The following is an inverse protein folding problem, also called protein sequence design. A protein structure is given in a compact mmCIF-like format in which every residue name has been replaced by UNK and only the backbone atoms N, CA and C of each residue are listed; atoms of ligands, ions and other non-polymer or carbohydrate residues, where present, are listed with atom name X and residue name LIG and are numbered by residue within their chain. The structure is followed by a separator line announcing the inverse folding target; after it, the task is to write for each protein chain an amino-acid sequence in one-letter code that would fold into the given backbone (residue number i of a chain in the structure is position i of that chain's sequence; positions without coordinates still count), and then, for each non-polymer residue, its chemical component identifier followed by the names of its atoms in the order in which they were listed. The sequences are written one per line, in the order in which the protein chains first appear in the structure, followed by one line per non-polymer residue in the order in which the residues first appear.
data_IF_972323384607
#
_entry.id   IF_972323384607
#
_cell.length_a   1.000
_cell.length_b   1.000
_cell.length_c   1.000
_cell.angle_alpha   90.00
_cell.angle_beta   90.00
_cell.angle_gamma   90.00
#
_symmetry.space_group_name_H-M   'P 1'
#
loop_
_entity.id
_entity.type
_entity.pdbx_description
1 polymer ?
#
# COMPACT_ATOMS: atom_id res chain seq x y z
N UNK A 1 6.46 -25.48 -43.66
CA UNK A 1 7.30 -25.30 -41.97
C UNK A 1 5.78 -25.40 -41.23
N UNK A 2 6.27 -26.28 -40.44
CA UNK A 2 4.77 -26.20 -39.52
C UNK A 2 5.50 -25.46 -38.64
N UNK A 3 4.83 -24.31 -38.26
CA UNK A 3 4.55 -23.89 -36.86
C UNK A 3 4.32 -24.66 -36.13
N UNK A 4 5.06 -25.17 -35.00
CA UNK A 4 5.12 -25.52 -34.15
C UNK A 4 4.54 -24.25 -32.99
N UNK A 5 2.92 -24.31 -32.82
CA UNK A 5 2.48 -23.75 -31.31
C UNK A 5 3.76 -24.25 -30.42
N UNK A 6 4.77 -23.36 -29.98
CA UNK A 6 5.51 -22.92 -28.52
C UNK A 6 4.65 -22.55 -27.77
N UNK A 7 3.31 -22.79 -27.77
CA UNK A 7 2.49 -22.57 -26.30
C UNK A 7 2.68 -23.71 -24.93
N UNK A 8 4.04 -24.03 -25.50
CA UNK A 8 4.87 -25.06 -24.54
C UNK A 8 5.11 -23.87 -23.55
N UNK A 9 5.12 -24.68 -22.00
CA UNK A 9 6.19 -24.09 -21.10
C UNK A 9 6.93 -22.92 -21.15
N UNK A 10 7.88 -23.45 -22.00
CA UNK A 10 8.85 -21.88 -22.35
C UNK A 10 7.94 -20.25 -22.83
N UNK A 11 7.03 -20.36 -22.84
CA UNK A 11 6.27 -19.03 -23.23
C UNK A 11 5.75 -18.41 -21.45
N UNK A 12 5.50 -19.65 -20.84
CA UNK A 12 5.12 -19.27 -19.08
C UNK A 12 6.29 -19.00 -18.52
N UNK A 13 7.60 -19.83 -18.90
CA UNK A 13 9.14 -19.24 -18.16
C UNK A 13 9.27 -18.41 -18.46
N UNK A 14 9.16 -17.35 -19.83
CA UNK A 14 9.50 -16.28 -20.60
C UNK A 14 8.97 -15.50 -19.38
N UNK A 15 7.65 -14.97 -19.68
CA UNK A 15 6.48 -14.78 -18.93
C UNK A 15 7.03 -14.67 -17.20
N UNK A 16 7.41 -15.41 -16.38
CA UNK A 16 8.00 -15.73 -15.31
C UNK A 16 9.13 -14.28 -15.41
N UNK A 17 10.09 -14.49 -16.58
CA UNK A 17 11.50 -13.64 -16.29
C UNK A 17 11.03 -12.23 -16.71
N UNK A 18 9.95 -11.85 -17.39
CA UNK A 18 9.64 -10.77 -17.63
C UNK A 18 8.34 -10.03 -16.48
N UNK A 19 7.83 -10.76 -15.84
CA UNK A 19 7.40 -10.75 -14.33
C UNK A 19 8.84 -10.15 -13.16
N UNK A 20 9.81 -11.29 -13.12
CA UNK A 20 10.38 -11.04 -12.24
C UNK A 20 11.52 -9.58 -12.93
N UNK A 21 11.56 -9.41 -13.78
CA UNK A 21 12.37 -8.47 -14.41
C UNK A 21 11.37 -7.25 -13.98
N UNK A 22 10.28 -7.21 -14.44
CA UNK A 22 9.47 -5.69 -14.07
C UNK A 22 9.56 -6.06 -12.36
N UNK A 23 9.27 -6.74 -11.76
CA UNK A 23 9.43 -6.91 -10.44
C UNK A 23 10.71 -6.40 -9.48
N UNK A 24 11.91 -6.08 -10.54
CA UNK A 24 13.09 -6.06 -9.97
C UNK A 24 13.19 -4.47 -10.28
N UNK A 25 12.89 -4.18 -11.42
CA UNK A 25 12.75 -2.68 -12.33
C UNK A 25 11.71 -2.11 -11.32
N UNK A 26 10.52 -2.34 -10.55
CA UNK A 26 9.59 -1.82 -9.50
C UNK A 26 10.56 -1.46 -8.51
N UNK A 27 11.33 -2.40 -7.83
CA UNK A 27 11.80 -2.62 -6.24
C UNK A 27 13.41 -1.65 -6.90
N UNK A 28 13.68 -0.92 -7.86
CA UNK A 28 14.73 -0.52 -7.80
C UNK A 28 14.16 0.97 -7.95
N UNK A 29 13.12 1.17 -8.26
CA UNK A 29 12.52 2.75 -8.35
C UNK A 29 11.69 3.33 -6.87
N UNK A 30 12.19 2.27 -6.32
CA UNK A 30 11.44 2.46 -4.37
C UNK A 30 12.92 2.23 -3.52
N UNK A 31 12.59 3.98 -2.55
CA UNK A 31 13.56 3.66 -1.53
C UNK A 31 13.29 2.21 -0.31
N UNK A 32 14.46 2.04 0.40
CA UNK A 32 13.86 1.11 1.18
C UNK A 32 14.00 1.75 2.90
N UNK A 33 12.98 1.63 3.25
CA UNK A 33 12.51 2.48 4.80
C UNK A 33 12.66 1.16 5.70
N UNK A 34 13.34 1.09 6.93
CA UNK A 34 13.38 0.21 7.44
C UNK A 34 12.84 0.76 9.08
N UNK A 35 12.06 0.46 10.22
CA UNK A 35 11.45 0.76 11.40
C UNK A 35 11.30 -0.43 12.32
N UNK A 36 12.10 0.55 13.30
CA UNK A 36 11.62 -0.09 14.70
C UNK A 36 10.74 -0.01 15.32
N UNK A 37 9.87 -1.22 15.41
CA UNK A 37 8.55 -1.15 16.58
C UNK A 37 8.63 -2.30 17.63
N UNK A 38 8.22 -1.66 18.87
CA UNK A 38 8.37 -2.12 20.45
C UNK A 38 7.23 -3.93 19.81
N UNK A 39 7.17 -4.29 20.59
CA UNK A 39 7.07 -6.12 20.99
C UNK A 39 5.45 -5.73 20.95
N UNK A 40 4.74 -5.15 21.10
CA UNK A 40 3.41 -4.89 21.16
C UNK A 40 2.73 -4.82 20.24
N UNK A 41 3.30 -3.39 19.64
CA UNK A 41 3.19 -3.11 18.05
C UNK A 41 3.29 -3.78 17.31
N UNK A 42 4.26 -4.42 16.89
CA UNK A 42 4.69 -5.51 16.21
C UNK A 42 3.70 -7.10 16.22
N UNK A 43 3.53 -7.34 17.45
CA UNK A 43 2.29 -7.98 17.89
C UNK A 43 1.17 -8.04 17.38
N UNK A 44 0.33 -6.46 17.38
CA UNK A 44 -1.08 -6.66 17.11
C UNK A 44 -0.85 -6.59 15.37
N UNK A 45 0.40 -5.86 14.43
CA UNK A 45 0.63 -5.99 13.13
C UNK A 45 0.67 -6.89 12.42
N UNK A 46 1.03 -8.36 13.42
CA UNK A 46 0.92 -9.63 12.83
C UNK A 46 -0.07 -10.20 13.06
N UNK A 47 -1.16 -10.11 13.56
CA UNK A 47 -2.26 -10.50 14.28
C UNK A 47 -2.97 -9.75 12.83
N UNK A 48 -3.35 -8.45 12.88
CA UNK A 48 -3.92 -8.02 11.53
C UNK A 48 -3.19 -8.44 10.35
N UNK A 49 -2.25 -8.86 9.91
CA UNK A 49 -1.61 -9.44 8.76
C UNK A 49 -2.16 -10.80 8.72
N UNK A 50 -1.59 -11.42 9.58
CA UNK A 50 -2.91 -13.10 10.04
C UNK A 50 -4.60 -12.89 9.74
N UNK A 51 -5.25 -11.91 9.94
CA UNK A 51 -6.13 -11.78 10.14
C UNK A 51 -6.66 -11.69 8.00
N UNK A 52 -5.94 -10.62 7.43
CA UNK A 52 -6.50 -10.47 6.48
C UNK A 52 -5.36 -11.13 5.27
N UNK A 53 -4.69 -12.24 5.73
CA UNK A 53 -3.77 -12.69 4.75
C UNK A 53 -3.07 -11.82 3.92
N UNK A 54 -2.63 -10.64 4.48
CA UNK A 54 -1.53 -9.68 3.79
C UNK A 54 0.20 -9.59 4.14
N UNK A 55 1.20 -9.73 3.94
CA UNK A 55 2.10 -9.56 4.65
C UNK A 55 2.28 -8.54 5.35
N UNK A 56 3.54 -8.39 6.28
CA UNK A 56 3.40 -7.56 7.13
C UNK A 56 4.11 -5.48 6.98
N UNK A 57 4.60 -5.62 5.62
CA UNK A 57 4.85 -4.76 5.26
C UNK A 57 3.57 -4.00 4.51
N UNK A 58 3.17 -5.08 3.50
CA UNK A 58 2.09 -4.52 2.90
C UNK A 58 0.93 -3.26 4.04
N UNK A 59 0.52 -3.72 5.05
CA UNK A 59 -0.11 -3.38 6.59
C UNK A 59 0.54 -2.35 6.79
N UNK A 60 1.42 -2.13 7.01
CA UNK A 60 2.44 -1.11 7.72
C UNK A 60 2.46 0.24 6.54
N UNK A 61 2.57 -0.52 5.26
CA UNK A 61 2.51 0.72 4.03
C UNK A 61 1.26 1.42 4.15
N UNK A 62 0.42 0.59 4.10
CA UNK A 62 -1.70 0.99 3.92
C UNK A 62 -1.39 2.23 5.46
N UNK A 63 -1.49 2.00 5.98
CA UNK A 63 -1.49 2.36 7.82
C UNK A 63 -0.89 3.48 7.88
N UNK A 64 0.63 3.89 7.47
CA UNK A 64 1.21 4.72 7.25
C UNK A 64 0.89 5.52 6.25
N UNK A 65 0.56 5.10 5.17
CA UNK A 65 -0.14 5.98 3.95
C UNK A 65 -1.33 6.63 4.60
N UNK A 66 -2.00 5.89 4.96
CA UNK A 66 -3.09 6.69 5.75
C UNK A 66 -3.12 7.79 6.67
N UNK A 67 -1.96 7.25 7.87
CA UNK A 67 -1.56 8.17 9.09
C UNK A 67 -1.20 9.55 8.34
N UNK A 68 -0.22 9.42 6.92
CA UNK A 68 0.30 10.85 6.64
C UNK A 68 -0.95 11.48 6.51
N UNK A 69 -2.07 11.15 5.82
CA UNK A 69 -2.74 12.31 4.93
C UNK A 69 -3.87 12.18 6.08
N UNK A 70 -4.19 11.66 7.26
CA UNK A 70 -4.63 11.74 8.62
C UNK A 70 -4.13 12.70 9.09
N UNK A 71 -2.58 12.97 9.44
CA UNK A 71 -2.11 14.21 9.91
C UNK A 71 -1.88 15.21 9.38
N UNK A 72 -2.15 14.98 7.80
CA UNK A 72 -1.67 16.67 6.89
C UNK A 72 -2.65 17.11 6.76
N UNK A 73 -4.19 16.38 7.34
CA UNK A 73 -5.56 17.28 7.07
C UNK A 73 -5.67 17.49 8.64
N UNK A 74 -5.13 17.30 9.47
CA UNK A 74 -5.62 17.98 10.60
C UNK A 74 -4.77 19.52 11.07
N UNK A 75 -3.73 19.74 10.07
CA UNK A 75 -3.23 21.12 10.01
C UNK A 75 -3.63 21.77 9.36
N UNK A 76 -3.63 23.46 9.94
CA UNK A 76 -4.08 24.58 9.07
C UNK A 76 -3.87 24.50 8.04
N UNK A 77 -4.92 25.73 6.98
CA UNK A 77 -4.77 25.80 5.94
C UNK A 77 -3.75 26.31 5.09
N UNK A 78 -3.06 27.31 6.03
CA UNK A 78 -1.60 28.10 5.71
C UNK A 78 -1.03 27.14 5.58
N UNK A 79 -0.05 26.69 6.62
CA UNK A 79 0.48 25.53 6.73
C UNK A 79 0.64 24.25 6.04
N UNK A 80 -0.56 23.81 5.78
CA UNK A 80 -1.07 22.65 4.76
C UNK A 80 -0.30 22.95 3.56
N UNK A 81 -0.89 23.96 3.05
CA UNK A 81 -0.41 24.14 1.76
C UNK A 81 1.13 24.47 1.17
N UNK A 82 1.77 24.75 2.42
CA UNK A 82 3.27 24.94 1.73
C UNK A 82 3.58 23.94 2.30
N UNK A 83 3.46 22.93 3.42
CA UNK A 83 4.50 21.01 3.72
C UNK A 83 3.86 20.36 2.27
N UNK A 84 2.44 20.83 1.96
CA UNK A 84 2.48 20.04 0.99
C UNK A 84 3.59 20.07 -0.74
N UNK A 85 3.29 21.52 -1.16
CA UNK A 85 4.86 22.23 -2.16
C UNK A 85 6.08 21.54 -1.77
N UNK A 86 6.47 21.54 -0.31
CA UNK A 86 7.62 20.98 0.21
C UNK A 86 8.07 19.46 -0.09
N UNK A 87 6.84 18.54 0.40
CA UNK A 87 6.90 17.29 0.08
C UNK A 87 6.71 17.39 -1.20
N UNK A 88 6.14 17.57 -2.08
CA UNK A 88 5.83 17.20 -3.65
C UNK A 88 7.45 18.08 -4.00
N UNK A 89 8.21 18.68 -3.40
CA UNK A 89 9.81 18.89 -3.91
C UNK A 89 10.56 17.82 -3.74
N UNK A 90 10.81 17.63 -1.83
CA UNK A 90 11.38 16.64 -1.39
C UNK A 90 10.81 15.16 -2.27
N UNK A 91 9.66 14.80 -2.63
CA UNK A 91 9.87 13.69 -3.50
C UNK A 91 9.97 13.63 -4.53
N UNK A 92 10.75 14.60 -5.24
CA UNK A 92 11.52 14.77 -6.22
C UNK A 92 12.58 14.63 -6.43
N UNK A 93 13.37 15.37 -5.15
CA UNK A 93 14.61 15.39 -4.96
C UNK A 93 15.02 13.75 -4.52
N UNK A 94 14.39 12.97 -3.53
CA UNK A 94 14.24 11.66 -3.22
C UNK A 94 14.25 10.37 -4.74
N UNK A 95 13.31 11.02 -5.51
CA UNK A 95 13.13 10.17 -7.09
C UNK A 95 14.69 10.49 -7.32
N UNK A 96 15.21 11.54 -7.60
CA UNK A 96 16.68 11.67 -8.34
C UNK A 96 17.87 11.24 -7.35
N UNK A 97 17.81 10.76 -6.15
CA UNK A 97 18.42 10.25 -5.54
C UNK A 97 18.77 8.93 -5.53
N UNK A 98 16.99 8.41 -5.96
CA UNK A 98 17.14 6.65 -6.24
C UNK A 98 17.83 6.51 -7.38
N UNK A 99 17.61 7.16 -8.64
CA UNK A 99 17.86 6.93 -9.52
C UNK A 99 19.21 7.34 -9.93
N UNK A 100 19.77 8.02 -8.67
CA UNK A 100 21.73 8.10 -8.97
C UNK A 100 22.02 6.68 -8.06
N UNK A 101 21.67 5.98 -6.95
CA UNK A 101 21.75 5.15 -6.32
C UNK A 101 21.27 4.02 -7.12
N UNK A 102 20.54 3.81 -8.14
CA UNK A 102 20.57 2.57 -8.75
C UNK A 102 21.35 2.36 -9.87
N UNK A 103 21.62 3.89 -10.49
CA UNK A 103 22.60 4.11 -11.44
C UNK A 103 21.19 4.23 -12.90
N UNK A 104 20.04 4.76 -12.62
CA UNK A 104 18.92 4.12 -13.64
C UNK A 104 18.45 5.82 -14.21
N UNK A 105 18.66 6.39 -15.13
CA UNK A 105 18.40 7.70 -15.71
C UNK A 105 17.18 8.60 -15.05
N UNK A 106 16.25 8.18 -14.65
CA UNK A 106 15.11 8.62 -14.10
C UNK A 106 14.29 7.39 -13.21
N UNK A 107 13.68 8.06 -12.13
CA UNK A 107 12.29 7.58 -11.51
C UNK A 107 11.05 7.86 -11.68
N UNK A 108 10.21 7.67 -12.33
CA UNK A 108 8.77 8.25 -12.53
C UNK A 108 7.86 8.64 -11.22
N UNK A 109 7.76 9.83 -11.22
CA UNK A 109 7.28 9.79 -9.96
C UNK A 109 6.49 11.47 -10.04
N UNK A 110 4.66 10.91 -9.57
CA UNK A 110 3.69 11.25 -9.34
C UNK A 110 3.75 13.05 -8.92
N UNK A 111 3.91 13.61 -9.92
CA UNK A 111 3.74 15.25 -9.23
C UNK A 111 2.57 15.93 -8.57
N UNK A 112 2.92 16.39 -7.59
CA UNK A 112 1.76 17.28 -7.00
C UNK A 112 0.92 16.44 -6.17
N UNK A 113 1.34 15.39 -5.83
CA UNK A 113 0.16 14.24 -5.09
C UNK A 113 -0.30 15.33 -3.81
N UNK A 114 0.82 15.74 -2.61
CA UNK A 114 0.69 16.51 -2.00
C UNK A 114 -0.24 17.36 -1.77
N UNK A 115 -0.06 18.37 -3.25
CA UNK A 115 -0.94 19.58 -3.37
C UNK A 115 -2.42 19.06 -4.02
N UNK A 116 -2.18 17.88 -4.52
CA UNK A 116 -3.87 17.44 -4.73
C UNK A 116 -4.66 17.33 -3.53
N UNK A 117 -4.23 16.44 -2.64
CA UNK A 117 -4.40 16.50 -1.12
C UNK A 117 -5.28 17.24 -0.25
N UNK A 118 -4.09 18.93 -0.59
CA UNK A 118 -4.57 20.01 -0.13
C UNK A 118 -6.15 20.33 -0.73
N UNK A 119 -6.03 20.52 -1.86
CA UNK A 119 -7.00 20.94 -2.54
C UNK A 119 -8.63 19.92 -2.52
N UNK A 120 -8.36 18.80 -2.33
CA UNK A 120 -9.27 17.95 -1.44
C UNK A 120 -9.57 18.22 0.07
N UNK A 121 -9.17 17.88 0.66
CA UNK A 121 -9.01 18.87 2.35
C UNK A 121 -9.79 19.97 2.16
N UNK A 122 -9.36 21.17 1.61
CA UNK A 122 -10.22 22.08 1.82
C UNK A 122 -11.40 22.26 1.10
N UNK A 123 -11.64 21.58 0.23
CA UNK A 123 -12.97 21.06 -0.59
C UNK A 123 -13.74 20.77 0.26
N UNK A 124 -13.70 19.70 1.22
CA UNK A 124 -14.13 18.71 2.09
C UNK A 124 -14.52 20.11 3.21
N UNK A 125 -13.98 20.65 3.66
CA UNK A 125 -13.93 21.71 5.30
C UNK A 125 -14.82 22.48 4.34
N UNK A 126 -14.57 23.39 3.00
CA UNK A 126 -15.50 23.90 2.68
C UNK A 126 -17.18 23.38 2.42
N UNK A 127 -17.25 22.12 2.06
CA UNK A 127 -18.68 21.69 2.52
C UNK A 127 -18.68 21.44 3.90
N UNK A 128 -17.97 20.88 4.55
CA UNK A 128 -18.63 20.66 5.84
C UNK A 128 -19.11 21.89 6.69
N UNK A 129 -18.01 22.84 6.61
CA UNK A 129 -18.55 24.51 7.21
C UNK A 129 -20.11 25.14 6.42
N UNK A 130 -20.20 24.60 5.14
CA UNK A 130 -21.43 25.50 4.48
C UNK A 130 -22.70 24.54 5.50
N UNK A 131 -22.64 23.03 5.51
CA UNK A 131 -23.62 21.94 6.01
C UNK A 131 -23.74 22.66 7.63
N UNK A 132 -22.43 22.92 8.32
CA UNK A 132 -22.84 23.56 9.69
C UNK A 132 -23.66 24.54 9.97
N UNK A 133 -23.39 25.44 8.70
CA UNK A 133 -23.83 26.78 8.65
C UNK A 133 -25.46 27.10 8.59
N UNK A 134 -26.07 25.96 7.74
CA UNK A 134 -27.18 25.70 7.22
C UNK A 134 -27.52 24.81 7.88
N UNK A 135 -27.69 24.05 8.90
CA UNK A 135 -27.89 23.38 10.27
C UNK A 135 -27.85 24.09 11.31
N UNK A 136 -27.21 25.72 11.67
CA UNK A 136 -27.21 26.34 12.28
C UNK A 136 -28.29 27.36 11.72
N UNK A 137 -28.62 27.76 10.75
CA UNK A 137 -29.90 28.64 10.43
C UNK A 137 -31.07 28.17 11.13
N UNK A 138 -31.37 28.91 11.77
CA UNK A 138 -33.41 28.95 12.80
C UNK A 138 -34.08 28.37 11.74
N UNK A 139 -34.57 27.82 11.36
CA UNK A 139 -36.20 27.75 10.60
C UNK A 139 -37.08 28.78 10.85
N UNK A 140 -36.90 29.75 10.37
CA UNK A 140 -37.70 30.76 10.02
C UNK A 140 -39.12 30.35 8.98
N UNK A 141 -40.56 29.73 9.89
CA UNK A 141 -41.27 29.70 8.92
C UNK A 141 -41.70 30.86 8.57
N UNK A 142 -41.71 31.00 7.18
CA UNK A 142 -42.94 31.76 6.34
C UNK A 142 -43.13 30.75 5.24
N UNK A 143 -44.42 30.53 5.05
CA UNK A 143 -45.07 29.77 4.00
C UNK A 143 -45.73 31.24 3.30
N UNK A 144 -45.79 30.65 1.77
CA UNK A 144 -46.55 31.79 1.10
C UNK A 144 -45.50 32.85 0.58
N UNK A 145 -44.95 33.10 -0.67
CA UNK A 145 -45.53 33.05 -2.46
C UNK A 145 -45.24 32.42 -3.31
N UNK A 146 -45.91 32.42 -3.94
CA UNK A 146 -46.05 31.67 -5.43
C UNK A 146 -45.43 32.33 -6.43
N UNK A 147 -45.06 31.73 -7.68
CA UNK A 147 -44.74 32.42 -9.14
C UNK A 147 -43.23 32.76 -9.77
N UNK A 148 -43.04 31.35 -10.32
CA UNK A 148 -42.70 31.35 -11.85
C UNK A 148 -41.31 32.56 -12.35
N UNK A 149 -39.83 31.79 -12.72
CA UNK A 149 -39.65 31.77 -13.81
C UNK A 149 -38.78 30.53 -14.42
N UNK A 150 -38.90 30.27 -15.05
CA UNK A 150 -38.24 28.69 -16.17
C UNK A 150 -36.84 29.59 -16.28
N UNK A 151 -35.81 29.01 -16.50
CA UNK A 151 -34.66 29.50 -17.37
C UNK A 151 -33.42 27.73 -17.21
N UNK A 152 -34.03 27.35 -18.41
CA UNK A 152 -32.84 26.28 -18.61
C UNK A 152 -31.55 26.43 -19.26
N UNK A 153 -31.08 26.36 -17.99
CA UNK A 153 -29.37 25.33 -18.52
C UNK A 153 -28.93 24.35 -18.12
N UNK A 154 -29.52 22.89 -18.69
CA UNK A 154 -28.89 21.89 -18.74
C UNK A 154 -27.19 22.33 -18.79
N UNK A 155 -26.15 21.68 -17.96
CA UNK A 155 -25.01 21.33 -18.10
C UNK A 155 -25.21 19.90 -17.47
N UNK A 156 -24.54 18.56 -18.12
CA UNK A 156 -24.71 17.20 -17.91
C UNK A 156 -23.28 17.40 -17.39
N UNK A 157 -22.81 17.25 -16.18
CA UNK A 157 -21.35 16.68 -15.53
C UNK A 157 -21.41 15.47 -14.53
N UNK A 158 -20.90 14.38 -14.67
CA UNK A 158 -21.18 13.24 -14.26
C UNK A 158 -20.90 13.44 -12.79
N UNK A 159 -21.81 12.58 -12.61
CA UNK A 159 -21.51 12.47 -10.64
C UNK A 159 -20.45 11.07 -10.43
N UNK A 160 -19.46 10.81 -10.59
CA UNK A 160 -18.29 10.51 -9.69
C UNK A 160 -18.58 10.82 -8.42
N UNK A 161 -19.64 10.01 -7.91
CA UNK A 161 -19.36 9.85 -6.26
C UNK A 161 -18.57 8.35 -5.94
N UNK A 162 -16.90 8.41 -6.83
CA UNK A 162 -16.25 7.77 -6.45
C UNK A 162 -15.62 7.44 -4.74
N UNK A 163 -16.67 6.46 -3.82
CA UNK A 163 -16.34 5.83 -3.06
C UNK A 163 -14.73 5.61 -2.75
N UNK A 164 -13.95 5.81 -1.92
CA UNK A 164 -12.60 5.54 -1.26
C UNK A 164 -12.71 4.24 -0.98
N UNK A 165 -12.09 3.66 -2.43
CA UNK A 165 -11.09 2.42 -2.35
C UNK A 165 -10.01 2.99 -3.32
N UNK A 166 -8.59 3.43 -2.76
CA UNK A 166 -7.43 3.31 -3.87
C UNK A 166 -7.21 1.74 -3.69
N UNK A 167 -7.70 0.73 -4.76
CA UNK A 167 -7.65 -0.52 -5.34
C UNK A 167 -6.24 -0.39 -5.81
N UNK A 168 -5.28 -0.76 -4.59
CA UNK A 168 -3.72 -1.64 -5.37
C UNK A 168 -4.32 -2.83 -6.21
N UNK A 169 -4.12 -2.42 -7.47
CA UNK A 169 -4.19 -3.37 -8.79
C UNK A 169 -2.74 -4.26 -8.39
N UNK A 170 -2.82 -5.29 -7.10
CA UNK A 170 -2.82 -6.62 -7.17
C UNK A 170 -3.07 -7.43 -7.96
N UNK A 171 -3.43 -7.90 -9.21
CA UNK A 171 -3.85 -8.19 -10.01
C UNK A 171 -3.51 -10.03 -9.56
N UNK A 172 -4.26 -10.93 -8.66
CA UNK A 172 -4.15 -11.86 -7.67
C UNK A 172 -4.20 -12.93 -8.96
N UNK A 173 -2.72 -13.67 -9.64
CA UNK A 173 -3.23 -14.79 -10.57
C UNK A 173 -3.28 -15.83 -9.38
N UNK A 174 -4.74 -16.60 -9.88
CA UNK A 174 -5.01 -17.80 -8.82
C UNK A 174 -4.13 -18.60 -9.30
N UNK A 175 -3.21 -19.25 -8.48
CA UNK A 175 -2.79 -21.16 -8.68
C UNK A 175 -4.20 -21.77 -7.99
N UNK A 176 -5.46 -22.03 -7.80
CA UNK A 176 -5.79 -23.54 -7.56
C UNK A 176 -4.52 -24.41 -7.99
N UNK A 177 -3.94 -25.11 -6.98
CA UNK A 177 -3.67 -26.51 -7.06
C UNK A 177 -3.61 -26.88 -5.16
N UNK A 178 -4.68 -27.77 -5.45
CA UNK A 178 -4.89 -28.41 -4.20
C UNK A 178 -4.52 -30.11 -4.82
N UNK A 179 -3.54 -31.14 -3.91
CA UNK A 179 -3.53 -32.44 -3.26
C UNK A 179 -2.75 -32.74 -2.96
N UNK A 180 -2.70 -34.28 -1.79
CA UNK A 180 -2.29 -33.81 -0.83
C UNK A 180 -1.31 -35.28 -0.33
N UNK A 181 -1.44 -34.59 1.22
CA UNK A 181 -0.89 -36.00 2.04
C UNK A 181 0.65 -36.69 1.74
N UNK A 182 1.99 -36.75 2.70
CA UNK A 182 2.60 -38.07 2.75
C UNK A 182 3.15 -37.89 4.35
N UNK A 183 2.72 -38.74 5.07
CA UNK A 183 3.51 -38.68 6.30
C UNK A 183 4.70 -39.86 5.82
N UNK A 184 6.18 -39.41 6.64
CA UNK A 184 6.78 -40.38 6.83
C UNK A 184 8.22 -39.66 7.43
N UNK A 185 8.53 -39.25 8.77
CA UNK A 185 9.82 -39.84 9.18
C UNK A 185 9.85 -40.25 10.11
N UNK A 186 9.92 -41.68 10.50
CA UNK A 186 9.98 -42.88 11.52
C UNK A 186 11.28 -41.51 12.66
N UNK A 187 11.35 -42.33 13.64
CA UNK A 187 12.52 -42.39 14.66
C UNK A 187 13.60 -42.10 14.14
N UNK A 188 14.58 -41.69 14.65
CA UNK A 188 15.95 -41.63 14.72
C UNK A 188 16.66 -41.02 16.18
N UNK A 189 16.54 -42.18 16.80
CA UNK A 189 17.45 -41.60 18.64
C UNK A 189 18.98 -41.59 17.98
N UNK A 190 19.62 -40.45 18.44
CA UNK A 190 20.84 -39.95 18.07
C UNK A 190 21.15 -40.36 19.66
N UNK A 191 21.92 -41.73 19.53
CA UNK A 191 22.75 -41.78 20.35
C UNK A 191 24.09 -40.66 20.71
N UNK A 192 24.19 -39.91 21.73
CA UNK A 192 25.18 -39.42 21.98
C UNK A 192 26.30 -40.35 22.69
N UNK A 193 27.57 -40.27 22.09
CA UNK A 193 28.91 -40.65 22.29
C UNK A 193 29.94 -39.72 22.61
N UNK A 194 29.96 -39.68 24.30
CA UNK A 194 30.88 -39.28 24.60
C UNK A 194 30.63 -39.57 26.27
N UNK A 195 31.88 -40.13 26.58
CA UNK A 195 32.98 -39.82 26.74
C UNK A 195 34.78 -41.27 27.12
N UNK A 196 35.46 -40.98 26.54
CA UNK A 196 36.55 -41.30 27.38
C UNK A 196 36.96 -42.09 28.36
N UNK A 197 36.96 -43.36 28.56
CA UNK A 197 37.25 -43.96 30.07
C UNK A 197 38.95 -44.58 29.55
N UNK A 198 39.89 -43.75 30.23
CA UNK A 198 40.68 -44.35 30.07
C UNK A 198 41.07 -46.27 30.92
N UNK A 199 41.49 -46.86 30.36
CA UNK A 199 42.01 -48.35 30.57
C UNK A 199 42.46 -48.21 32.18
N UNK A 200 41.95 -48.64 33.25
CA UNK A 200 42.94 -49.50 34.78
C UNK A 200 42.84 -50.51 34.48
N UNK A 201 43.54 -51.24 33.86
CA UNK A 201 44.28 -52.44 34.29
C UNK A 201 45.74 -52.70 34.94
N UNK A 202 45.57 -52.44 36.66
CA UNK A 202 46.13 -53.40 37.72
C UNK A 202 45.32 -53.11 39.07
N UNK A 203 45.26 -54.19 39.86
CA UNK A 203 45.26 -54.07 41.33
C UNK A 203 44.47 -55.49 42.41
N UNK A 204 45.14 -56.34 42.06
CA UNK A 204 45.35 -57.28 42.86
C UNK A 204 44.05 -58.18 43.27
#
# INVERSE_FOLDING_TARGET
MQDIDTTSTQSLVDRYYEEEKAKREREQTLAAFTMRLDANDLAMLNVIARRFRKNRDEIAQEVLSNALIDLFARLDSGERKLLARDADEAARSIADEIAEENGIRSVEVKTGVWANHDRQITKIERKKAKMQESDNRPQANNPDNDDSDDDASQADEPSDNQTLTAQADNTAMASADTNPETDTVAQEETKETEENQPMSMFGS
#
